data_IF_777115378108
#
_entry.id   IF_777115378108
#
_cell.length_a   1.000
_cell.length_b   1.000
_cell.length_c   1.000
_cell.angle_alpha   90.00
_cell.angle_beta   90.00
_cell.angle_gamma   90.00
#
_symmetry.space_group_name_H-M   'P 1'
#
loop_
_entity.id
_entity.type
_entity.pdbx_description
1 polymer ?
#
# COMPACT_ATOMS: atom_id res chain seq x y z
N UNK A 1 -16.46 -13.04 4.24
CA UNK A 1 -17.31 -12.86 3.03
C UNK A 1 -17.04 -11.37 2.50
N UNK A 2 -16.60 -12.21 1.12
CA UNK A 2 -16.56 -11.12 0.11
C UNK A 2 -17.52 -10.69 -0.53
N UNK A 3 -17.18 -9.25 -0.93
CA UNK A 3 -18.22 -8.09 -1.21
C UNK A 3 -18.16 -8.25 -2.20
N UNK A 4 -18.82 -8.62 -3.34
CA UNK A 4 -18.93 -8.23 -4.38
C UNK A 4 -19.44 -6.76 -4.79
N UNK A 5 -18.30 -5.97 -4.57
CA UNK A 5 -18.03 -4.48 -4.46
C UNK A 5 -18.07 -3.54 -5.92
N UNK A 6 -17.92 -4.80 -6.96
CA UNK A 6 -17.54 -4.51 -8.35
C UNK A 6 -16.90 -5.00 -9.06
N UNK A 7 -16.94 -4.35 -10.39
CA UNK A 7 -15.47 -5.11 -11.82
C UNK A 7 -13.92 -4.69 -11.43
N UNK A 8 -13.53 -3.81 -10.68
CA UNK A 8 -12.31 -3.60 -10.20
C UNK A 8 -11.91 -3.12 -8.86
N UNK A 9 -11.37 -4.10 -7.50
CA UNK A 9 -10.93 -3.76 -6.81
C UNK A 9 -9.45 -3.75 -6.60
N UNK A 10 -8.64 -3.00 -6.78
CA UNK A 10 -7.18 -3.37 -5.84
C UNK A 10 -6.31 -2.09 -5.15
N UNK A 11 -5.82 -2.63 -4.09
CA UNK A 11 -4.74 -2.20 -3.23
C UNK A 11 -3.68 -2.29 -3.30
N UNK A 12 -2.71 -1.52 -3.39
CA UNK A 12 -1.39 -1.60 -3.77
C UNK A 12 -0.34 -0.88 -2.93
N UNK A 13 0.62 -1.05 -2.81
CA UNK A 13 1.44 0.40 -2.77
C UNK A 13 1.33 0.96 -3.88
N UNK A 14 1.62 2.15 -3.51
CA UNK A 14 2.19 3.31 -4.87
C UNK A 14 2.70 4.77 -4.52
N UNK A 15 3.42 4.67 -4.71
CA UNK A 15 4.58 6.45 -4.44
C UNK A 15 4.13 7.04 -5.81
N UNK A 16 3.70 8.65 -5.28
CA UNK A 16 3.16 9.53 -6.20
C UNK A 16 4.03 10.73 -5.50
N UNK A 17 5.08 11.72 -6.75
CA UNK A 17 5.39 13.07 -6.24
C UNK A 17 5.90 12.67 -4.85
N UNK A 18 7.02 11.58 -4.57
CA UNK A 18 7.56 11.41 -3.55
C UNK A 18 7.24 10.56 -2.12
N UNK A 19 6.03 10.66 -2.22
CA UNK A 19 5.02 10.63 -1.09
C UNK A 19 4.60 8.92 -1.09
N UNK A 20 4.98 7.98 -0.63
CA UNK A 20 4.70 6.64 0.06
C UNK A 20 3.39 6.43 0.40
N UNK A 21 2.41 5.45 -0.21
CA UNK A 21 1.30 5.34 0.46
C UNK A 21 0.53 4.08 -0.14
N UNK A 22 -0.33 3.76 0.08
CA UNK A 22 -1.20 2.69 -0.23
C UNK A 22 -2.59 3.37 -1.26
N UNK A 23 -2.88 3.06 -2.42
CA UNK A 23 -3.59 3.40 -3.14
C UNK A 23 -4.71 2.40 -3.45
N UNK A 24 -5.97 2.50 -3.24
CA UNK A 24 -7.47 1.78 -3.22
C UNK A 24 -7.76 2.45 -4.51
N UNK A 25 -8.24 1.75 -5.76
CA UNK A 25 -8.66 1.69 -6.52
C UNK A 25 -10.42 0.84 -6.38
N UNK A 26 -11.68 1.34 -6.73
CA UNK A 26 -12.53 0.36 -6.77
C UNK A 26 -13.32 1.00 -8.04
N UNK A 27 -14.46 0.18 -8.61
CA UNK A 27 -14.97 0.35 -9.62
C UNK A 27 -16.14 -0.28 -9.56
N UNK A 28 -17.88 0.36 -9.72
CA UNK A 28 -18.92 -0.60 -9.96
C UNK A 28 -19.63 0.29 -10.23
N UNK A 29 -20.90 -0.77 -11.09
CA UNK A 29 -21.47 0.06 -11.78
C UNK A 29 -23.09 0.54 -11.04
N UNK A 30 -22.95 -0.49 -9.96
CA UNK A 30 -24.38 -0.61 -9.26
C UNK A 30 -24.53 0.28 -7.59
N UNK A 31 -23.05 1.05 -7.54
CA UNK A 31 -22.16 1.53 -6.16
C UNK A 31 -22.26 2.89 -6.33
N UNK A 32 -22.93 4.30 -5.19
CA UNK A 32 -22.32 5.43 -5.73
C UNK A 32 -20.98 5.47 -5.18
N UNK A 33 -20.14 6.45 -5.29
CA UNK A 33 -19.05 6.68 -5.34
C UNK A 33 -19.08 6.58 -2.91
N UNK A 34 -19.78 7.22 -2.43
CA UNK A 34 -19.57 7.31 -1.38
C UNK A 34 -20.27 5.50 -0.55
N UNK A 35 -20.32 4.91 -0.91
CA UNK A 35 -20.48 3.60 -1.07
C UNK A 35 -19.23 2.48 -1.54
N UNK A 36 -18.86 2.78 -2.19
CA UNK A 36 -17.08 2.43 -2.59
C UNK A 36 -16.62 3.04 -1.16
N UNK A 37 -16.35 3.84 -1.36
CA UNK A 37 -15.34 4.67 -0.28
C UNK A 37 -15.72 3.79 1.35
N UNK A 38 -16.84 3.85 1.66
CA UNK A 38 -17.80 2.99 2.75
C UNK A 38 -16.67 1.46 3.03
N UNK A 39 -16.66 0.88 1.49
CA UNK A 39 -16.46 -0.41 1.56
C UNK A 39 -15.13 -0.36 1.87
N UNK A 40 -14.20 0.51 0.97
CA UNK A 40 -12.28 0.78 1.24
C UNK A 40 -12.34 0.98 2.51
N UNK A 41 -13.24 1.97 3.45
CA UNK A 41 -13.10 2.23 4.90
C UNK A 41 -12.73 0.63 5.88
N UNK A 42 -14.39 -0.06 5.08
CA UNK A 42 -14.56 -1.07 6.25
C UNK A 42 -13.64 -2.10 6.09
N UNK A 43 -13.32 -2.48 4.71
CA UNK A 43 -12.13 -3.28 4.79
C UNK A 43 -10.73 -3.05 5.26
N UNK A 44 -10.59 -2.04 5.78
CA UNK A 44 -9.11 -1.24 6.19
C UNK A 44 -9.52 -1.64 7.63
N UNK A 45 -10.75 -1.94 8.20
CA UNK A 45 -11.30 -1.73 9.42
C UNK A 45 -11.52 -3.66 10.08
N UNK A 46 -11.75 -4.29 9.09
CA UNK A 46 -11.42 -5.84 9.86
C UNK A 46 -10.29 -6.42 9.31
N UNK A 47 -9.36 -5.92 8.65
CA UNK A 47 -8.04 -6.39 8.61
C UNK A 47 -7.55 -6.43 10.05
N UNK A 48 -7.03 -7.90 9.96
CA UNK A 48 -7.01 -8.59 11.36
C UNK A 48 -5.45 -7.75 12.10
N UNK A 49 -5.13 -7.58 13.04
CA UNK A 49 -4.33 -7.29 13.86
C UNK A 49 -2.90 -7.99 13.13
N UNK A 50 -1.82 -7.31 12.80
CA UNK A 50 -0.33 -7.78 12.38
C UNK A 50 0.13 -8.43 13.83
N UNK A 51 0.59 -10.08 13.56
CA UNK A 51 1.02 -10.62 14.60
C UNK A 51 3.14 -11.09 14.55
N UNK A 52 3.41 -11.03 15.11
CA UNK A 52 4.76 -10.63 14.71
C UNK A 52 5.38 -12.68 13.60
N UNK A 53 4.27 -13.52 14.08
CA UNK A 53 4.64 -14.67 13.08
C UNK A 53 4.24 -14.36 11.59
N UNK A 54 3.72 -13.36 11.31
CA UNK A 54 2.95 -13.27 10.17
C UNK A 54 4.04 -12.17 9.21
N UNK A 55 4.53 -11.13 10.30
CA UNK A 55 5.55 -10.75 10.00
C UNK A 55 6.91 -10.76 9.24
N UNK A 56 7.48 -11.90 10.17
CA UNK A 56 8.84 -12.17 9.33
C UNK A 56 8.64 -12.76 8.33
N UNK A 57 8.11 -13.71 7.68
CA UNK A 57 7.89 -14.12 6.46
C UNK A 57 7.47 -12.99 5.39
N UNK A 58 6.81 -11.89 6.03
CA UNK A 58 6.51 -10.94 4.86
C UNK A 58 7.98 -10.07 4.63
N UNK A 59 8.35 -9.45 6.28
CA UNK A 59 9.65 -9.19 5.72
C UNK A 59 10.86 -9.74 4.78
N UNK A 60 11.18 -11.01 5.01
CA UNK A 60 11.61 -11.77 4.43
C UNK A 60 11.76 -11.93 3.02
N UNK A 61 10.57 -11.74 2.86
CA UNK A 61 9.73 -12.01 1.14
C UNK A 61 10.21 -10.59 0.41
N UNK A 62 9.90 -9.91 1.29
CA UNK A 62 9.91 -8.04 0.73
C UNK A 62 11.77 -7.71 0.43
N UNK A 63 12.31 -8.44 1.65
CA UNK A 63 13.50 -8.48 1.25
C UNK A 63 14.22 -9.27 0.00
N UNK A 64 13.62 -10.57 0.09
CA UNK A 64 13.85 -10.95 -1.32
C UNK A 64 13.83 -10.50 -2.54
N UNK A 65 12.76 -9.81 -2.64
CA UNK A 65 11.87 -9.19 -4.00
C UNK A 65 13.13 -8.19 -4.07
N UNK A 66 13.29 -7.16 -3.29
CA UNK A 66 14.36 -5.95 -3.04
C UNK A 66 15.57 -6.55 -3.65
N UNK A 67 16.49 -7.54 -3.07
CA UNK A 67 17.53 -8.50 -3.49
C UNK A 67 17.53 -8.77 -5.19
N UNK A 68 16.61 -9.23 -5.38
CA UNK A 68 16.45 -10.03 -6.55
C UNK A 68 16.38 -8.82 -7.95
N UNK A 69 17.08 -9.38 -8.98
CA UNK A 69 17.22 -8.80 -10.10
C UNK A 69 16.01 -8.09 -10.56
N UNK A 70 16.46 -7.01 -10.82
CA UNK A 70 15.37 -5.66 -11.02
C UNK A 70 15.30 -6.06 -12.79
N UNK A 71 13.95 -6.00 -13.64
CA UNK A 71 14.17 -5.27 -14.71
C UNK A 71 14.79 -4.01 -15.28
N UNK A 72 15.11 -3.70 -16.09
CA UNK A 72 16.43 -2.48 -16.49
C UNK A 72 15.98 -1.13 -16.43
N UNK A 73 14.73 -1.10 -16.80
CA UNK A 73 13.77 -0.32 -16.15
C UNK A 73 13.31 0.29 -15.20
N UNK A 74 13.38 -0.60 -14.03
CA UNK A 74 13.49 -0.26 -12.79
C UNK A 74 14.39 -0.03 -11.82
N UNK A 75 15.75 -0.54 -12.94
CA UNK A 75 17.02 -0.19 -12.46
C UNK A 75 17.63 1.18 -13.03
N UNK A 76 17.05 1.65 -13.97
CA UNK A 76 17.29 3.53 -14.07
C UNK A 76 16.33 4.18 -13.68
N UNK A 77 15.36 3.82 -13.23
CA UNK A 77 14.63 4.40 -12.11
C UNK A 77 15.82 4.82 -10.72
N UNK A 78 15.95 3.69 -10.33
CA UNK A 78 16.84 3.72 -8.90
C UNK A 78 17.85 4.27 -9.39
N UNK A 79 18.59 4.13 -10.02
CA UNK A 79 20.17 5.30 -10.32
C UNK A 79 19.35 6.83 -10.55
N UNK A 80 18.18 6.85 -11.07
CA UNK A 80 17.97 8.20 -11.38
C UNK A 80 18.29 8.67 -10.47
N UNK A 81 16.96 8.41 -9.18
CA UNK A 81 16.68 8.42 -7.18
C UNK A 81 17.71 8.28 -7.30
N UNK A 82 19.16 7.54 -6.80
CA UNK A 82 20.10 7.87 -6.34
C UNK A 82 21.00 8.95 -6.77
N UNK A 83 20.65 9.65 -7.56
CA UNK A 83 21.40 10.53 -8.41
C UNK A 83 20.78 11.96 -7.73
N UNK A 84 19.76 12.29 -7.60
CA UNK A 84 18.64 13.04 -7.02
C UNK A 84 18.62 13.02 -5.51
N UNK A 85 19.51 12.01 -4.75
CA UNK A 85 19.44 11.82 -3.56
C UNK A 85 17.68 11.37 -2.82
N UNK A 86 17.12 10.90 -3.77
CA UNK A 86 15.78 10.78 -3.39
C UNK A 86 15.89 9.51 -2.50
N UNK A 87 15.08 9.34 -1.29
CA UNK A 87 14.43 8.09 -0.94
C UNK A 87 14.47 6.80 -1.34
N UNK A 88 15.25 5.19 -1.16
CA UNK A 88 14.60 4.25 -1.56
C UNK A 88 14.47 3.11 -0.66
N UNK A 89 13.59 2.21 -0.77
CA UNK A 89 13.65 0.76 -0.15
C UNK A 89 15.06 -0.16 -0.06
N UNK A 90 16.10 -0.04 0.71
CA UNK A 90 17.19 -1.31 0.64
C UNK A 90 17.02 -2.32 1.41
N UNK A 91 17.51 -3.13 0.63
CA UNK A 91 17.28 -4.49 1.83
C UNK A 91 17.84 -4.21 3.36
N UNK A 92 18.95 -3.12 3.95
CA UNK A 92 19.10 -3.40 4.85
C UNK A 92 17.60 -2.26 5.56
N UNK A 93 17.29 -0.95 5.38
CA UNK A 93 16.09 -0.71 5.63
C UNK A 93 14.85 -2.05 6.12
N UNK A 94 14.96 -2.75 5.29
CA UNK A 94 13.64 -3.59 5.49
C UNK A 94 14.13 -4.77 6.41
N UNK A 95 15.43 -5.10 6.59
CA UNK A 95 16.01 -5.99 7.24
C UNK A 95 15.52 -5.29 8.42
N UNK A 96 16.03 -3.65 9.05
CA UNK A 96 15.87 -2.71 9.68
C UNK A 96 14.52 -2.84 10.38
N UNK A 97 13.31 -2.71 9.81
CA UNK A 97 12.05 -2.80 10.20
C UNK A 97 11.44 -3.77 11.57
N UNK A 98 10.94 -3.23 12.38
CA UNK A 98 10.41 -3.50 14.00
C UNK A 98 9.08 -3.79 13.76
N UNK A 99 8.70 -5.26 14.29
CA UNK A 99 7.47 -5.94 14.16
C UNK A 99 6.27 -4.77 14.91
N UNK A 100 6.62 -4.06 15.92
CA UNK A 100 6.15 -3.26 16.97
C UNK A 100 5.77 -1.89 15.73
N UNK A 101 6.60 -1.12 14.84
CA UNK A 101 6.61 -0.01 14.15
C UNK A 101 5.86 -0.27 13.18
N UNK A 102 5.76 -1.51 12.47
CA UNK A 102 4.76 -1.63 11.19
C UNK A 102 3.05 -1.81 12.17
N UNK A 103 3.43 -2.44 13.06
CA UNK A 103 2.00 -2.95 13.82
C UNK A 103 1.21 -1.07 13.93
N UNK A 104 2.18 -0.17 14.44
CA UNK A 104 1.42 0.71 15.18
C UNK A 104 1.33 1.72 14.05
N UNK A 105 2.12 1.54 12.65
CA UNK A 105 2.00 2.11 11.32
C UNK A 105 0.73 1.63 10.99
N UNK A 106 0.58 0.43 10.57
CA UNK A 106 -1.30 -0.27 10.32
C UNK A 106 -2.30 0.60 11.28
N UNK A 107 -1.79 0.24 12.25
CA UNK A 107 -3.04 1.07 13.50
C UNK A 107 -3.15 2.48 12.73
N UNK A 108 -2.55 3.41 12.88
CA UNK A 108 -1.93 4.42 12.68
C UNK A 108 -3.51 4.78 11.06
N UNK A 109 -2.74 4.05 9.88
CA UNK A 109 -3.28 4.76 8.80
C UNK A 109 -4.88 3.97 8.83
N UNK A 110 -4.96 3.02 9.94
CA UNK A 110 -7.02 2.68 9.90
C UNK A 110 -7.56 3.61 10.64
N UNK A 111 -6.79 4.73 11.36
CA UNK A 111 -7.58 5.05 12.48
C UNK A 111 -7.91 6.94 11.62
N UNK A 112 -6.43 6.99 11.01
CA UNK A 112 -6.22 8.80 10.38
C UNK A 112 -6.77 8.67 9.11
N UNK A 113 -8.30 7.95 8.97
CA UNK A 113 -8.65 8.10 7.83
C UNK A 113 -9.53 9.19 7.02
N UNK A 114 -9.42 10.07 7.98
CA UNK A 114 -9.66 11.96 7.54
C UNK A 114 -8.54 12.55 6.44
N UNK A 115 -7.35 12.01 6.70
CA UNK A 115 -6.34 11.98 5.43
C UNK A 115 -6.10 11.76 4.68
N UNK A 116 -6.90 10.52 4.22
CA UNK A 116 -7.25 9.99 2.85
C UNK A 116 -8.04 11.08 1.65
N UNK A 117 -6.39 11.03 0.76
CA UNK A 117 -7.33 11.85 -0.28
C UNK A 117 -8.22 11.07 -1.47
N UNK A 118 -9.34 11.47 -1.28
CA UNK A 118 -10.45 10.77 -2.29
C UNK A 118 -10.72 11.18 -3.53
N UNK A 119 -10.38 10.71 -4.81
CA UNK A 119 -10.76 10.92 -5.62
C UNK A 119 -11.87 9.78 -6.40
N UNK A 120 -13.12 10.65 -6.66
CA UNK A 120 -13.67 10.34 -7.90
C UNK A 120 -14.47 11.10 -8.46
N UNK A 121 -14.68 10.32 -9.48
CA UNK A 121 -14.96 10.12 -11.20
C UNK A 121 -16.56 9.87 -11.25
N UNK A 122 -17.58 10.52 -11.81
CA UNK A 122 -18.85 10.26 -12.02
C UNK A 122 -18.12 9.64 -13.92
N UNK A 123 -18.62 8.79 -14.14
CA UNK A 123 -18.86 8.33 -15.73
C UNK A 123 -19.71 9.03 -16.73
N UNK A 124 -19.89 10.14 -16.89
CA UNK A 124 -20.70 11.30 -17.54
C UNK A 124 -21.40 10.01 -18.53
#
# INVERSE_FOLDING_TARGET
MEQQIGYVVSCRYQRVADRDGLLMALQSPDRRAGELLRCGKDFLRQLAPMDEATFRPLQQRLAAQIRASRPPEARALSALRQEYGLPELTPQAVDALRFVEVADLAREMTRRRRRWQVLFTTGD
#
